data_IF_200948135219
#
_entry.id   IF_200948135219
#
_cell.length_a   1.000
_cell.length_b   1.000
_cell.length_c   1.000
_cell.angle_alpha   90.00
_cell.angle_beta   90.00
_cell.angle_gamma   90.00
#
_symmetry.space_group_name_H-M   'P 1'
#
loop_
_entity.id
_entity.type
_entity.pdbx_description
1 polymer ?
#
# COMPACT_ATOMS: atom_id res chain seq x y z
N UNK A 1 12.81 -8.42 -19.82
CA UNK A 1 11.05 -8.19 -18.92
C UNK A 1 11.02 -6.62 -18.76
N UNK A 2 9.69 -6.18 -18.40
CA UNK A 2 9.62 -4.91 -18.06
C UNK A 2 9.95 -5.80 -15.97
N UNK A 3 10.96 -4.72 -15.85
CA UNK A 3 10.88 -4.77 -14.19
C UNK A 3 10.06 -3.97 -13.85
N UNK A 4 9.12 -3.38 -14.46
CA UNK A 4 7.63 -3.22 -13.85
C UNK A 4 6.61 -3.11 -13.92
N UNK A 5 6.75 -5.09 -14.18
CA UNK A 5 5.72 -6.57 -14.26
C UNK A 5 6.33 -7.61 -13.45
N UNK A 6 5.23 -8.32 -12.95
CA UNK A 6 5.16 -9.60 -12.57
C UNK A 6 4.20 -10.86 -12.78
N UNK A 7 4.38 -11.60 -12.78
CA UNK A 7 3.70 -12.76 -12.70
C UNK A 7 3.06 -13.14 -11.52
N UNK A 8 1.67 -13.85 -11.54
CA UNK A 8 1.45 -13.99 -10.06
C UNK A 8 2.10 -15.15 -9.14
N UNK A 9 3.18 -16.28 -10.07
CA UNK A 9 3.86 -16.82 -9.27
C UNK A 9 5.39 -15.78 -8.64
N UNK A 10 5.56 -15.18 -9.55
CA UNK A 10 6.80 -14.56 -9.47
C UNK A 10 6.42 -13.31 -7.81
N UNK A 11 5.26 -12.86 -8.16
CA UNK A 11 4.87 -12.12 -6.36
C UNK A 11 4.48 -12.77 -5.57
N UNK A 12 4.15 -14.23 -6.09
CA UNK A 12 3.78 -15.25 -4.41
C UNK A 12 5.23 -15.66 -3.82
N UNK A 13 6.26 -15.77 -4.97
CA UNK A 13 7.82 -15.63 -4.84
C UNK A 13 8.81 -14.86 -3.89
N UNK A 14 7.98 -13.46 -4.33
CA UNK A 14 8.60 -12.03 -3.86
C UNK A 14 8.14 -11.90 -2.19
N UNK A 15 6.63 -12.03 -2.15
CA UNK A 15 5.77 -12.26 -1.14
C UNK A 15 6.19 -12.96 0.33
N UNK A 16 6.28 -14.29 -0.45
CA UNK A 16 6.97 -15.30 0.90
C UNK A 16 8.77 -15.28 1.69
N UNK A 17 9.42 -14.59 0.18
CA UNK A 17 10.51 -14.17 0.54
C UNK A 17 10.79 -12.97 1.36
N UNK A 18 10.20 -11.91 1.60
CA UNK A 18 9.74 -10.45 2.23
C UNK A 18 8.88 -10.88 3.64
N UNK A 19 8.15 -11.97 3.44
CA UNK A 19 7.28 -12.32 4.93
C UNK A 19 8.71 -13.25 5.88
N UNK A 20 9.70 -14.03 5.31
CA UNK A 20 10.71 -14.95 5.94
C UNK A 20 11.92 -13.71 6.53
N UNK A 21 11.93 -12.76 6.26
CA UNK A 21 12.73 -11.56 6.66
C UNK A 21 12.53 -10.90 7.81
N UNK A 22 10.89 -11.56 8.11
CA UNK A 22 10.60 -10.69 9.75
C UNK A 22 10.35 -9.39 9.56
N UNK A 23 9.86 -8.78 8.50
CA UNK A 23 9.75 -7.22 8.15
C UNK A 23 8.56 -7.27 8.56
N UNK A 24 7.99 -7.12 9.71
CA UNK A 24 5.83 -7.48 10.19
C UNK A 24 5.11 -7.67 9.11
N UNK A 25 5.97 -8.31 8.09
CA UNK A 25 4.67 -8.65 6.73
C UNK A 25 4.42 -9.64 7.61
N UNK A 26 3.03 -10.61 7.76
CA UNK A 26 3.04 -11.99 7.74
C UNK A 26 2.16 -12.01 6.44
N UNK A 27 2.67 -13.36 5.81
CA UNK A 27 2.07 -14.19 4.46
C UNK A 27 0.46 -14.57 4.96
N UNK A 28 -0.25 -14.40 4.26
CA UNK A 28 -1.48 -15.25 4.24
C UNK A 28 -1.93 -15.92 3.21
N UNK A 29 -2.91 -16.91 3.18
CA UNK A 29 -3.77 -17.41 1.85
C UNK A 29 -4.96 -18.31 1.95
N UNK A 30 -5.52 -17.75 0.81
CA UNK A 30 -6.91 -18.48 0.69
C UNK A 30 -7.29 -18.84 -0.42
N UNK A 31 -8.16 -20.20 -0.44
CA UNK A 31 -8.71 -20.94 -1.85
C UNK A 31 -9.82 -19.58 -2.13
N UNK A 32 -10.13 -19.46 -2.93
CA UNK A 32 -10.67 -18.72 -3.88
C UNK A 32 -12.09 -19.44 -3.95
N UNK A 33 -13.21 -19.05 -4.63
CA UNK A 33 -14.25 -19.79 -4.90
C UNK A 33 -14.34 -20.74 -6.25
N UNK A 34 -12.79 -20.03 -7.14
CA UNK A 34 -12.85 -20.95 -8.37
C UNK A 34 -11.76 -22.14 -7.99
N UNK A 35 -11.15 -22.10 -6.73
CA UNK A 35 -10.31 -23.31 -6.15
C UNK A 35 -8.89 -22.64 -6.39
N UNK A 36 -8.70 -21.59 -7.14
CA UNK A 36 -7.14 -20.71 -7.10
C UNK A 36 -6.89 -20.58 -5.75
N UNK A 37 -5.59 -20.50 -5.28
CA UNK A 37 -4.84 -20.42 -3.96
C UNK A 37 -4.28 -18.71 -4.77
N UNK A 38 -5.25 -18.13 -3.41
CA UNK A 38 -4.98 -16.49 -3.02
C UNK A 38 -3.67 -16.24 -2.30
N UNK A 39 -2.64 -15.51 -2.55
CA UNK A 39 -1.71 -15.36 -1.40
C UNK A 39 -1.46 -13.42 -1.50
N UNK A 40 -1.68 -13.05 0.00
CA UNK A 40 -1.10 -11.65 0.18
C UNK A 40 -0.36 -11.34 1.54
N UNK A 41 0.19 -10.11 1.27
CA UNK A 41 0.72 -9.66 2.71
C UNK A 41 0.11 -8.94 3.70
N UNK A 42 0.07 -9.02 4.75
CA UNK A 42 -0.54 -8.52 6.27
C UNK A 42 0.66 -7.30 6.70
N UNK A 43 0.57 -6.70 7.20
CA UNK A 43 1.14 -5.39 8.30
C UNK A 43 0.59 -4.14 8.63
N UNK A 44 0.81 -4.52 9.51
CA UNK A 44 -0.14 -3.27 10.57
C UNK A 44 1.36 -2.21 11.09
N UNK A 45 0.63 -0.80 10.76
CA UNK A 45 1.53 0.15 11.28
C UNK A 45 0.49 0.99 12.43
N UNK A 46 1.29 1.93 13.18
CA UNK A 46 0.99 2.86 13.65
C UNK A 46 1.33 4.21 13.23
N UNK A 47 -0.11 5.15 12.87
CA UNK A 47 0.22 6.52 12.29
C UNK A 47 0.17 7.42 12.91
N UNK A 48 1.23 8.37 12.96
CA UNK A 48 1.26 9.73 14.21
C UNK A 48 0.34 10.39 13.20
N UNK A 49 -0.39 11.28 13.84
CA UNK A 49 -1.02 12.82 13.69
C UNK A 49 -0.07 13.58 12.97
N UNK A 50 0.16 14.33 12.05
CA UNK A 50 0.91 15.66 11.98
C UNK A 50 -0.22 17.01 12.00
N UNK A 51 -0.62 17.06 12.92
CA UNK A 51 -0.64 18.25 13.24
C UNK A 51 0.23 19.24 13.71
N UNK A 52 0.48 20.35 13.59
CA UNK A 52 1.84 21.31 13.18
C UNK A 52 1.36 21.83 15.12
N UNK A 53 2.94 22.21 15.70
CA UNK A 53 3.21 23.29 16.26
C UNK A 53 2.89 23.90 17.78
N UNK A 54 1.45 22.97 17.92
CA UNK A 54 0.63 22.85 19.10
C UNK A 54 0.95 22.15 19.88
N UNK A 55 2.00 22.44 21.02
CA UNK A 55 2.47 20.86 21.38
C UNK A 55 1.64 20.69 22.87
N UNK A 56 0.36 20.71 22.74
CA UNK A 56 -0.56 20.11 23.33
C UNK A 56 -1.66 19.30 23.14
N UNK A 57 -1.64 18.32 21.94
CA UNK A 57 -2.45 17.39 21.50
C UNK A 57 -1.99 15.95 21.73
N UNK A 58 -1.92 15.12 23.17
CA UNK A 58 -1.67 13.85 22.95
C UNK A 58 -1.03 13.32 21.73
N UNK A 59 -0.01 12.18 21.46
CA UNK A 59 0.22 11.48 20.63
C UNK A 59 -0.71 10.51 20.06
N UNK A 60 -1.89 11.25 18.61
CA UNK A 60 -2.80 10.62 18.55
C UNK A 60 -2.44 9.71 17.26
N UNK A 61 -2.36 8.47 18.08
CA UNK A 61 -1.82 7.16 16.49
C UNK A 61 -3.35 6.38 16.46
N UNK A 62 -3.33 6.08 15.10
CA UNK A 62 -4.01 5.24 14.30
C UNK A 62 -3.15 3.81 13.83
N UNK A 63 -3.87 3.01 14.45
CA UNK A 63 -3.80 1.42 13.83
C UNK A 63 -4.00 0.97 12.60
N UNK A 64 -3.17 1.24 11.39
CA UNK A 64 -3.13 1.24 10.10
C UNK A 64 -2.70 -0.54 9.68
N UNK A 65 -3.80 -1.18 9.54
CA UNK A 65 -3.62 -2.63 8.68
C UNK A 65 -3.05 -2.42 6.43
N UNK A 66 -2.75 -2.74 6.97
CA UNK A 66 -1.84 -2.74 4.92
C UNK A 66 -1.98 -3.96 4.42
N UNK A 67 -2.69 -4.31 3.47
CA UNK A 67 -2.92 -5.27 2.31
C UNK A 67 -2.04 -5.42 1.53
N UNK A 68 -0.98 -6.14 1.11
CA UNK A 68 -0.67 -6.34 -0.69
C UNK A 68 -0.74 -7.08 -1.27
N UNK A 69 -1.43 -7.30 -2.33
CA UNK A 69 -2.10 -7.98 -3.62
C UNK A 69 -1.53 -7.96 -4.66
N UNK A 70 -1.61 -8.90 -5.46
CA UNK A 70 -1.35 -8.89 -6.74
C UNK A 70 -2.68 -8.56 -7.89
N UNK A 71 -2.35 -7.75 -8.93
CA UNK A 71 -2.98 -6.99 -9.81
C UNK A 71 -2.76 -7.79 -11.11
N UNK A 72 -3.64 -8.64 -11.24
CA UNK A 72 -3.73 -9.38 -12.57
C UNK A 72 -3.91 -8.20 -13.91
N UNK A 73 -4.72 -7.27 -14.19
CA UNK A 73 -4.46 -6.13 -15.02
C UNK A 73 -3.49 -5.32 -15.17
N UNK A 74 -2.73 -5.09 -14.16
CA UNK A 74 -1.66 -4.06 -14.69
C UNK A 74 -0.41 -5.27 -14.56
N UNK A 75 -0.45 -6.84 -13.84
CA UNK A 75 0.61 -7.17 -13.81
C UNK A 75 1.31 -6.90 -12.67
N UNK A 76 1.40 -6.29 -11.28
CA UNK A 76 1.77 -5.42 -10.38
C UNK A 76 1.13 -5.64 -9.01
N UNK A 77 1.93 -5.50 -7.92
CA UNK A 77 1.92 -5.43 -6.57
C UNK A 77 0.40 -4.15 -6.16
N UNK A 78 -0.25 -4.38 -5.33
CA UNK A 78 -1.38 -3.23 -4.94
C UNK A 78 -1.61 -3.23 -3.87
N UNK A 79 -1.99 -2.38 -3.49
CA UNK A 79 -1.66 -1.63 -1.77
C UNK A 79 -3.44 -1.13 -0.96
N UNK A 80 -3.96 -2.45 0.02
CA UNK A 80 -4.71 -1.94 -0.04
C UNK A 80 -4.88 -1.51 1.70
N UNK A 81 -5.54 -0.70 2.95
CA UNK A 81 -5.49 -0.48 3.49
C UNK A 81 -6.30 -0.30 4.61
N UNK A 82 -7.03 -0.43 5.90
CA UNK A 82 -7.63 -0.14 6.55
C UNK A 82 -7.61 0.09 8.10
N UNK A 83 -7.82 1.54 8.59
CA UNK A 83 -7.94 1.82 9.89
C UNK A 83 -8.85 0.84 10.71
N UNK A 84 -8.40 1.24 12.26
CA UNK A 84 -8.74 0.00 12.80
C UNK A 84 -9.91 0.46 13.52
N UNK A 85 -10.38 2.02 13.00
CA UNK A 85 -11.96 2.49 13.06
C UNK A 85 -12.23 2.98 11.91
N UNK A 86 -13.63 2.75 11.06
CA UNK A 86 -14.00 3.55 10.30
C UNK A 86 -13.66 4.79 10.30
N UNK A 87 -13.12 5.50 9.20
CA UNK A 87 -13.00 6.86 9.06
C UNK A 87 -13.12 7.29 7.61
N UNK A 88 -13.94 8.22 7.49
CA UNK A 88 -14.09 9.05 6.25
C UNK A 88 -12.73 9.75 5.43
N UNK A 89 -12.78 10.16 3.84
CA UNK A 89 -11.56 10.84 3.16
C UNK A 89 -11.21 11.83 3.84
N UNK A 90 -11.62 12.66 4.57
CA UNK A 90 -11.72 14.05 5.22
C UNK A 90 -10.40 13.82 6.19
N UNK A 91 -11.12 12.91 7.59
CA UNK A 91 -10.34 12.57 8.32
C UNK A 91 -8.93 11.58 8.09
N UNK A 92 -9.10 10.83 6.73
CA UNK A 92 -8.21 10.06 7.10
C UNK A 92 -6.49 10.87 6.51
N UNK A 93 -7.14 12.31 5.49
CA UNK A 93 -6.17 12.61 4.83
C UNK A 93 -5.57 13.92 5.86
N UNK A 94 -6.07 13.22 6.98
CA UNK A 94 -5.35 14.18 8.00
C UNK A 94 -4.45 13.44 8.92
N UNK A 95 -4.24 12.00 8.19
CA UNK A 95 -2.98 11.11 8.75
C UNK A 95 -2.13 10.63 7.76
N UNK A 96 -2.68 11.09 6.00
CA UNK A 96 -1.31 9.86 5.38
C UNK A 96 -1.56 11.50 4.14
N UNK A 97 -0.42 12.17 4.38
CA UNK A 97 -0.39 13.82 3.73
C UNK A 97 0.48 13.53 2.12
N UNK A 98 1.19 12.06 1.40
CA UNK A 98 1.25 11.62 0.59
C UNK A 98 0.85 11.29 -0.42
N UNK A 99 -0.80 11.38 -0.35
CA UNK A 99 -2.02 11.16 -1.15
C UNK A 99 -2.93 11.52 -1.30
N UNK A 100 -3.87 11.02 -2.19
CA UNK A 100 -5.34 12.54 -2.32
C UNK A 100 -6.68 11.32 -1.92
N UNK A 101 -7.17 11.70 -1.36
CA UNK A 101 -8.52 11.46 -1.14
C UNK A 101 -9.77 11.62 -1.83
N UNK A 102 -9.95 11.72 -3.14
CA UNK A 102 -11.07 12.67 -3.76
C UNK A 102 -10.21 13.46 -5.13
N UNK A 103 -11.40 13.45 -6.46
CA UNK A 103 -10.66 14.29 -7.15
C UNK A 103 -11.17 15.57 -8.06
N UNK A 104 -11.10 16.62 -6.53
CA UNK A 104 -11.59 17.63 -6.49
C UNK A 104 -10.61 19.06 -6.67
N UNK A 105 -9.28 19.09 -6.98
CA UNK A 105 -8.62 20.09 -6.91
C UNK A 105 -7.36 20.02 -8.17
N UNK A 106 -7.98 20.30 -9.09
CA UNK A 106 -6.50 20.34 -10.22
C UNK A 106 -5.44 20.33 -9.90
N UNK A 107 -4.69 20.89 -9.08
CA UNK A 107 -3.55 21.27 -8.01
C UNK A 107 -2.55 19.98 -7.43
N UNK A 108 -3.52 18.94 -7.40
CA UNK A 108 -2.99 17.91 -6.57
C UNK A 108 -2.58 16.84 -7.24
N UNK A 109 -2.01 17.02 -9.05
CA UNK A 109 -1.94 15.98 -9.41
C UNK A 109 -0.29 15.08 -9.20
N UNK A 110 0.30 15.97 -8.47
CA UNK A 110 1.62 15.32 -8.36
C UNK A 110 1.47 13.84 -7.14
N UNK A 111 0.21 13.70 -6.73
CA UNK A 111 0.29 12.51 -5.25
C UNK A 111 -1.03 11.54 -5.66
N UNK A 112 -0.54 9.94 -5.87
CA UNK A 112 -1.47 9.16 -5.87
C UNK A 112 -2.84 9.14 -5.51
N UNK A 113 -3.90 8.99 -5.81
CA UNK A 113 -4.72 8.55 -5.45
C UNK A 113 -4.94 7.41 -4.79
N UNK A 114 -6.19 7.76 -3.59
CA UNK A 114 -6.69 6.55 -2.42
C UNK A 114 -8.04 6.66 -3.03
N UNK A 115 -9.04 5.74 -2.77
CA UNK A 115 -10.18 5.76 -2.78
C UNK A 115 -10.61 4.52 -2.05
N UNK A 116 -11.92 4.62 -1.58
CA UNK A 116 -12.52 3.32 -1.39
C UNK A 116 -12.92 1.94 -2.24
N UNK A 117 -12.20 0.92 -2.47
CA UNK A 117 -12.78 0.13 -3.77
C UNK A 117 -12.73 -0.93 -3.03
N UNK A 118 -13.84 -2.26 -3.47
CA UNK A 118 -13.45 -3.74 -3.27
C UNK A 118 -13.06 -4.18 -3.73
N UNK A 119 -11.64 -4.72 -2.87
CA UNK A 119 -10.49 -5.77 -3.19
C UNK A 119 -11.08 -7.20 -3.36
N UNK A 120 -11.28 -7.51 -4.91
CA UNK A 120 -11.92 -9.49 -4.72
C UNK A 120 -11.00 -10.38 -4.58
N UNK A 121 -9.76 -9.96 -4.27
CA UNK A 121 -9.00 -11.05 -3.94
C UNK A 121 -8.89 -11.25 -2.20
N UNK A 122 -9.21 -10.01 -1.18
CA UNK A 122 -10.04 -10.36 -0.31
C UNK A 122 -11.47 -10.46 0.06
N UNK A 123 -12.13 -10.30 -0.52
CA UNK A 123 -13.23 -9.95 -0.47
C UNK A 123 -13.72 -9.04 0.14
N UNK A 124 -13.30 -7.57 0.41
CA UNK A 124 -13.56 -6.44 1.32
C UNK A 124 -13.30 -5.03 0.88
N UNK A 125 -14.47 -4.24 1.12
CA UNK A 125 -14.42 -2.81 1.23
C UNK A 125 -13.33 -2.40 1.92
N UNK A 126 -11.86 -1.62 0.80
CA UNK A 126 -10.83 -1.03 1.60
C UNK A 126 -10.39 -0.07 0.81
N UNK A 127 -9.61 0.91 1.27
CA UNK A 127 -9.17 1.99 1.14
C UNK A 127 -8.00 1.50 0.25
N UNK A 128 -7.84 1.84 -1.21
CA UNK A 128 -6.77 1.37 -1.81
C UNK A 128 -6.30 2.28 -2.95
N UNK A 129 -5.15 2.65 -3.17
CA UNK A 129 -4.30 3.28 -3.96
C UNK A 129 -4.26 2.94 -5.45
N UNK A 130 -4.99 4.16 -6.28
CA UNK A 130 -5.33 3.38 -7.95
C UNK A 130 -4.14 2.94 -8.50
N UNK A 131 -4.01 1.64 -9.21
CA UNK A 131 -3.25 1.05 -10.11
C UNK A 131 -2.59 2.29 -11.48
N UNK A 132 -3.38 2.68 -11.55
CA UNK A 132 -2.93 3.53 -12.99
C UNK A 132 -1.72 4.61 -12.04
N UNK A 133 -1.50 4.99 -10.78
CA UNK A 133 -0.13 5.66 -10.46
C UNK A 133 0.55 4.71 -9.88
N UNK A 134 0.57 3.21 -9.67
CA UNK A 134 1.74 2.42 -9.37
C UNK A 134 2.95 2.39 -10.37
N UNK A 135 2.71 2.59 -11.85
CA UNK A 135 3.56 2.40 -12.42
C UNK A 135 4.63 3.86 -12.92
N UNK A 136 3.82 5.07 -12.68
CA UNK A 136 5.19 6.37 -12.30
C UNK A 136 5.48 6.22 -10.86
N UNK A 137 5.32 5.85 -10.07
CA UNK A 137 5.82 5.73 -8.69
C UNK A 137 6.81 4.88 -8.61
N UNK A 138 6.81 3.45 -9.27
CA UNK A 138 7.57 2.64 -9.56
C UNK A 138 9.00 3.24 -10.46
N UNK A 139 8.91 3.73 -11.45
CA UNK A 139 9.67 4.59 -12.44
C UNK A 139 10.59 5.57 -11.90
N UNK A 140 9.64 6.33 -10.90
CA UNK A 140 10.47 7.91 -10.37
C UNK A 140 11.59 6.53 -9.35
N UNK A 141 10.77 5.77 -8.60
CA UNK A 141 12.06 5.12 -7.92
C UNK A 141 13.20 4.74 -8.13
N UNK A 142 12.68 3.66 -9.71
CA UNK A 142 14.17 3.29 -10.01
C UNK A 142 14.99 4.66 -10.79
N UNK A 143 14.41 5.76 -11.57
CA UNK A 143 15.01 6.62 -11.58
C UNK A 143 15.74 7.23 -10.47
N UNK A 144 15.60 7.37 -9.51
CA UNK A 144 16.40 7.57 -8.18
C UNK A 144 17.10 6.80 -7.82
N UNK A 145 17.54 5.40 -8.52
CA UNK A 145 18.59 4.99 -8.54
C UNK A 145 18.23 3.15 -7.31
N UNK A 146 17.29 3.58 -6.71
CA UNK A 146 16.38 2.09 -5.86
C UNK A 146 16.60 1.16 -6.39
N UNK A 147 17.08 0.17 -5.42
CA UNK A 147 16.73 -1.23 -6.22
C UNK A 147 16.21 -2.26 -5.07
N UNK A 148 16.14 -3.56 -6.24
CA UNK A 148 15.32 -4.39 -5.39
C UNK A 148 14.51 -5.42 -6.09
N UNK A 149 13.74 -6.42 -5.65
CA UNK A 149 12.68 -6.78 -6.33
C UNK A 149 11.36 -6.17 -6.70
N UNK A 150 9.90 -6.33 -7.47
CA UNK A 150 9.49 -5.52 -7.91
C UNK A 150 8.79 -5.16 -6.95
N UNK A 151 8.35 -6.20 -5.97
CA UNK A 151 7.76 -5.85 -4.70
C UNK A 151 8.41 -4.98 -3.40
N UNK A 152 9.78 -5.04 -3.30
CA UNK A 152 10.70 -3.96 -2.62
C UNK A 152 10.64 -2.41 -3.40
N UNK A 153 10.76 -2.66 -4.29
CA UNK A 153 10.73 -1.23 -5.19
C UNK A 153 9.29 -0.55 -5.20
N UNK A 154 7.97 -1.36 -4.80
CA UNK A 154 6.49 -0.89 -4.88
C UNK A 154 6.53 -0.31 -3.39
N UNK A 155 6.94 -1.30 -2.42
CA UNK A 155 6.69 -0.87 -0.89
C UNK A 155 7.51 0.36 -0.65
N UNK A 156 8.70 0.62 -1.13
CA UNK A 156 9.96 1.81 -1.37
C UNK A 156 9.12 3.12 -2.21
N UNK A 157 8.17 2.75 -2.74
CA UNK A 157 7.73 3.86 -3.66
C UNK A 157 6.34 4.16 -2.71
N UNK A 158 5.60 3.37 -2.43
CA UNK A 158 4.29 3.70 -1.78
C UNK A 158 4.66 4.30 -0.05
N UNK A 159 5.03 3.30 0.65
CA UNK A 159 5.38 3.13 2.07
C UNK A 159 5.49 4.73 2.97
N UNK A 160 6.21 5.89 2.12
CA UNK A 160 6.36 6.87 2.82
C UNK A 160 5.20 8.22 2.47
N UNK A 161 4.45 7.60 1.32
CA UNK A 161 3.23 8.43 1.10
C UNK A 161 2.43 7.93 1.94
N UNK A 162 1.56 7.06 2.05
CA UNK A 162 0.59 5.87 2.82
C UNK A 162 0.99 5.95 4.65
N UNK A 163 2.56 6.22 4.87
CA UNK A 163 2.83 6.65 6.35
C UNK A 163 3.12 5.20 7.01
N UNK A 164 3.65 4.14 6.25
CA UNK A 164 4.13 2.93 6.60
C UNK A 164 5.36 2.92 7.33
N UNK A 165 5.19 2.25 8.74
CA UNK A 165 6.37 2.23 9.56
C UNK A 165 8.00 1.53 8.83
N UNK A 166 9.17 2.11 9.63
CA UNK A 166 10.12 1.33 8.95
C UNK A 166 10.17 -0.15 9.16
N UNK A 167 9.47 -0.70 9.72
CA UNK A 167 9.32 -2.03 9.81
C UNK A 167 8.82 -2.41 8.63
N UNK A 168 7.82 -2.27 8.26
CA UNK A 168 7.31 -2.55 6.88
C UNK A 168 7.59 -2.31 5.73
N UNK A 169 8.99 -1.76 5.02
CA UNK A 169 9.92 -0.90 4.19
C UNK A 169 11.06 -1.49 4.32
N UNK A 170 10.98 -2.02 3.09
CA UNK A 170 12.16 -2.62 3.05
C UNK A 170 13.77 -1.82 2.72
#
# INVERSE_FOLDING_TARGET
MNPLTCTRDEFDEMAFSLAKRGMGWRLQSKIDSFGRRVLWLEGTSALLRSVGDDDDDDDKRLLVTFFITFNECYCQPQLHFFPECPLDAQELCTWMKGVCFGGSDLEEKEHPIVSMTFCEELQMALWGLHQCDTTLLLETVLAGGVRGNLLELFLQSVGSLVGMGKELVP
#
